data_IF_981155896894
#
_entry.id   IF_981155896894
#
_cell.length_a   1.000
_cell.length_b   1.000
_cell.length_c   1.000
_cell.angle_alpha   90.00
_cell.angle_beta   90.00
_cell.angle_gamma   90.00
#
_symmetry.space_group_name_H-M   'P 1'
#
loop_
_entity.id
_entity.type
_entity.pdbx_description
1 polymer ?
#
# COMPACT_ATOMS: atom_id res chain seq x y z
N UNK A 1 49.07 12.62 -8.90
CA UNK A 1 48.00 13.71 -9.44
C UNK A 1 47.10 14.43 -8.63
N UNK A 2 47.53 15.23 -7.44
CA UNK A 2 46.80 15.91 -7.19
C UNK A 2 45.45 15.87 -7.49
N UNK A 3 44.26 15.43 -7.42
CA UNK A 3 42.85 15.87 -8.50
C UNK A 3 42.55 17.45 -7.51
N UNK A 4 42.18 18.45 -8.59
CA UNK A 4 41.58 19.71 -8.07
C UNK A 4 40.12 19.96 -8.89
N UNK A 5 39.32 18.44 -8.20
CA UNK A 5 37.87 18.55 -8.94
C UNK A 5 37.62 19.11 -10.28
N UNK A 6 38.33 18.36 -11.42
CA UNK A 6 37.55 18.58 -12.47
C UNK A 6 37.29 17.29 -13.16
N UNK A 7 36.41 17.26 -13.80
CA UNK A 7 35.25 16.30 -14.56
C UNK A 7 36.45 14.66 -14.58
N UNK A 8 35.55 13.27 -13.97
CA UNK A 8 36.64 12.40 -14.35
C UNK A 8 36.37 11.94 -15.81
N UNK A 9 35.75 12.59 -16.88
CA UNK A 9 35.68 12.47 -18.26
C UNK A 9 36.89 12.97 -18.82
N UNK A 10 37.07 14.11 -18.23
CA UNK A 10 38.80 14.70 -18.97
C UNK A 10 39.60 13.74 -18.75
N UNK A 11 40.06 13.25 -17.95
CA UNK A 11 40.99 12.39 -17.40
C UNK A 11 40.84 11.10 -18.15
N UNK A 12 40.24 9.91 -18.35
CA UNK A 12 39.99 9.07 -19.45
C UNK A 12 40.25 9.33 -20.98
N UNK A 13 40.09 10.81 -21.25
CA UNK A 13 40.47 10.90 -22.32
C UNK A 13 42.19 11.16 -22.88
N UNK A 14 43.16 11.07 -21.33
CA UNK A 14 44.74 11.21 -21.70
C UNK A 14 44.89 9.45 -22.12
N UNK A 15 45.75 9.28 -23.15
CA UNK A 15 46.22 7.74 -23.95
C UNK A 15 46.80 7.07 -23.22
N UNK A 16 47.05 7.16 -21.71
CA UNK A 16 48.00 6.58 -20.76
C UNK A 16 47.57 5.89 -19.72
N UNK A 17 46.11 5.83 -19.75
CA UNK A 17 45.18 4.99 -18.93
C UNK A 17 45.32 3.16 -19.12
N UNK A 18 45.82 2.73 -17.76
CA UNK A 18 45.89 1.03 -17.70
C UNK A 18 44.23 0.90 -16.87
N UNK A 19 43.40 0.05 -18.01
CA UNK A 19 42.03 -0.24 -17.84
C UNK A 19 42.52 -1.45 -15.78
N UNK A 20 42.37 -1.32 -15.11
CA UNK A 20 42.38 -2.16 -13.70
C UNK A 20 41.88 -2.94 -13.53
N UNK A 21 40.35 -2.95 -13.73
CA UNK A 21 38.84 -3.61 -13.65
C UNK A 21 37.52 -2.72 -13.38
N UNK A 22 36.45 -3.34 -13.17
CA UNK A 22 35.28 -2.58 -12.89
C UNK A 22 34.44 -3.23 -11.72
N UNK A 23 34.32 -2.62 -11.21
CA UNK A 23 33.57 -2.83 -9.36
C UNK A 23 32.43 -1.88 -9.68
N UNK A 24 31.51 -2.95 -10.01
CA UNK A 24 30.03 -3.29 -9.31
C UNK A 24 29.50 -3.15 -8.11
N UNK A 25 28.51 -2.22 -7.51
CA UNK A 25 27.92 -1.77 -6.13
C UNK A 25 26.77 -1.99 -6.37
N UNK A 26 26.29 -2.87 -6.26
CA UNK A 26 24.75 -3.02 -5.74
C UNK A 26 24.18 -3.95 -4.51
N UNK A 27 23.01 -3.14 -4.17
CA UNK A 27 22.50 -3.76 -2.78
C UNK A 27 21.38 -5.16 -3.09
N UNK A 28 21.07 -5.93 -2.88
CA UNK A 28 20.61 -7.06 -3.30
C UNK A 28 19.67 -6.71 -3.03
N UNK A 29 18.50 -7.69 -3.57
CA UNK A 29 16.89 -7.78 -3.02
C UNK A 29 16.97 -8.40 -1.67
N UNK A 30 16.00 -8.41 -0.83
CA UNK A 30 15.94 -9.41 0.18
C UNK A 30 15.13 -10.77 -0.41
N UNK A 31 15.46 -11.55 -0.28
CA UNK A 31 14.79 -13.07 -0.86
C UNK A 31 13.46 -12.93 -0.93
N UNK A 32 12.64 -12.53 0.41
CA UNK A 32 11.07 -12.55 0.50
C UNK A 32 10.06 -11.81 -0.60
N UNK A 33 10.94 -10.43 -0.85
CA UNK A 33 10.38 -9.39 -1.03
C UNK A 33 9.48 -9.85 -2.89
N UNK A 34 10.15 -10.58 -3.61
CA UNK A 34 9.43 -11.47 -5.08
C UNK A 34 8.25 -11.88 -4.49
N UNK A 35 8.25 -13.02 -3.39
CA UNK A 35 7.19 -13.58 -3.56
C UNK A 35 6.09 -13.01 -2.82
N UNK A 36 6.29 -11.83 -1.75
CA UNK A 36 5.59 -11.00 -1.11
C UNK A 36 4.75 -10.03 -2.19
N UNK A 37 5.55 -9.64 -3.19
CA UNK A 37 5.15 -9.04 -4.40
C UNK A 37 3.94 -9.61 -5.26
N UNK A 38 4.34 -10.70 -5.83
CA UNK A 38 3.34 -12.02 -6.37
C UNK A 38 1.89 -12.06 -5.46
N UNK A 39 2.15 -12.23 -4.02
CA UNK A 39 1.16 -12.61 -3.42
C UNK A 39 -0.16 -10.84 -3.39
N UNK A 40 0.73 -9.69 -3.55
CA UNK A 40 -0.16 -8.80 -3.28
C UNK A 40 -0.70 -8.59 -4.45
N UNK A 41 -0.26 -9.08 -5.67
CA UNK A 41 -0.57 -9.03 -6.77
C UNK A 41 -1.92 -9.57 -7.34
N UNK A 42 -1.26 -10.93 -7.00
CA UNK A 42 -2.74 -12.37 -7.05
C UNK A 42 -3.87 -11.44 -5.57
N UNK A 43 -3.65 -10.97 -5.06
CA UNK A 43 -4.55 -10.50 -4.22
C UNK A 43 -5.21 -9.44 -4.44
N UNK A 44 -5.00 -8.61 -5.70
CA UNK A 44 -5.89 -7.66 -6.26
C UNK A 44 -5.21 -5.93 -6.47
N UNK A 45 -3.54 -6.04 -5.55
CA UNK A 45 -3.22 -4.98 -5.05
C UNK A 45 -1.89 -4.24 -6.13
N UNK A 46 -2.25 -3.35 -6.65
CA UNK A 46 -1.47 -2.84 -7.32
C UNK A 46 -0.12 -1.97 -6.81
N UNK A 47 0.82 -2.60 -6.99
CA UNK A 47 2.38 -2.15 -6.41
C UNK A 47 3.28 -1.34 -7.04
N UNK A 48 3.72 -0.20 -6.45
CA UNK A 48 3.96 0.83 -7.14
C UNK A 48 5.56 0.93 -6.43
N UNK A 49 6.71 1.07 -7.33
CA UNK A 49 7.87 1.70 -6.57
C UNK A 49 8.13 2.99 -6.97
N UNK A 50 8.54 3.57 -6.03
CA UNK A 50 9.05 4.94 -5.67
C UNK A 50 9.99 5.43 -5.48
N UNK A 51 11.02 5.70 -5.77
CA UNK A 51 12.78 6.33 -5.60
C UNK A 51 13.38 7.54 -5.82
N UNK A 52 14.10 7.65 -4.63
CA UNK A 52 14.91 8.62 -5.76
C UNK A 52 16.23 7.88 -6.53
N UNK A 53 16.53 7.11 -6.46
CA UNK A 53 17.09 6.26 -7.56
C UNK A 53 17.10 6.55 -8.92
N UNK A 54 18.02 6.42 -9.81
CA UNK A 54 18.08 6.14 -11.12
C UNK A 54 17.00 5.32 -11.94
N UNK A 55 16.34 5.71 -12.64
CA UNK A 55 15.78 5.52 -14.16
C UNK A 55 15.55 3.51 -14.35
N UNK A 56 17.34 3.48 -14.26
CA UNK A 56 17.77 2.16 -15.01
C UNK A 56 17.33 1.13 -13.48
N UNK A 57 18.35 1.88 -12.28
CA UNK A 57 18.27 0.94 -11.13
C UNK A 57 16.87 0.70 -10.39
N UNK A 58 15.88 1.39 -10.92
CA UNK A 58 14.67 1.28 -10.19
C UNK A 58 13.54 0.69 -11.16
N UNK A 59 14.00 0.20 -12.54
CA UNK A 59 13.43 -0.56 -13.68
C UNK A 59 14.07 -1.99 -13.49
N UNK A 60 15.49 -1.53 -13.09
CA UNK A 60 16.13 -3.25 -12.80
C UNK A 60 15.31 -3.75 -11.28
N UNK A 61 14.98 -3.16 -10.32
CA UNK A 61 14.68 -4.06 -9.22
C UNK A 61 13.42 -4.42 -9.25
N UNK A 62 12.92 -3.50 -10.18
CA UNK A 62 11.26 -3.74 -10.30
C UNK A 62 11.00 -4.90 -11.06
N UNK A 63 11.90 -5.14 -12.36
CA UNK A 63 12.16 -6.51 -13.11
C UNK A 63 12.28 -7.82 -12.37
N UNK A 64 13.59 -7.45 -11.18
CA UNK A 64 13.57 -8.57 -10.43
C UNK A 64 12.37 -9.10 -9.29
N UNK A 65 11.90 -8.50 -8.75
CA UNK A 65 10.42 -8.20 -8.14
C UNK A 65 9.49 -8.97 -8.66
N UNK A 66 9.79 -9.08 -9.95
CA UNK A 66 8.07 -9.43 -10.84
C UNK A 66 6.90 -8.19 -11.13
N UNK A 67 7.58 -7.36 -10.73
CA UNK A 67 6.79 -6.21 -10.58
C UNK A 67 6.69 -5.04 -12.07
N UNK A 68 7.98 -5.72 -13.15
CA UNK A 68 8.51 -5.23 -14.54
C UNK A 68 8.18 -6.35 -15.56
N UNK A 69 6.80 -6.37 -15.95
CA UNK A 69 6.79 -6.89 -17.27
C UNK A 69 7.40 -7.17 -18.59
N UNK A 70 7.57 -8.05 -19.46
CA UNK A 70 7.77 -7.79 -21.16
C UNK A 70 7.03 -6.76 -22.17
N UNK A 71 5.71 -7.25 -21.04
CA UNK A 71 4.54 -6.17 -22.09
C UNK A 71 3.93 -4.40 -21.47
N UNK A 72 5.43 -3.96 -20.21
CA UNK A 72 4.78 -2.63 -19.75
C UNK A 72 5.85 -1.63 -20.64
N UNK A 73 5.56 -0.82 -20.80
CA UNK A 73 5.80 0.72 -21.64
C UNK A 73 6.39 1.67 -21.09
N UNK A 74 6.97 2.52 -21.21
CA UNK A 74 7.24 3.94 -20.38
C UNK A 74 5.67 4.25 -20.18
N UNK A 75 4.91 4.07 -20.56
CA UNK A 75 3.56 4.26 -19.67
C UNK A 75 3.69 4.46 -18.49
N UNK A 76 4.18 3.03 -18.59
CA UNK A 76 4.26 2.47 -17.26
C UNK A 76 5.47 2.80 -15.91
N UNK A 77 6.45 3.45 -16.54
CA UNK A 77 7.47 4.33 -15.70
C UNK A 77 7.18 6.06 -16.17
N UNK A 78 7.94 6.44 -14.95
CA UNK A 78 8.37 8.07 -14.59
C UNK A 78 9.22 8.44 -13.52
N UNK A 79 9.50 10.00 -14.64
CA UNK A 79 10.56 10.02 -13.55
C UNK A 79 9.86 11.63 -12.74
N UNK A 80 10.02 11.35 -11.22
CA UNK A 80 9.87 12.63 -10.67
C UNK A 80 9.28 14.10 -11.39
N UNK A 81 10.75 14.37 -11.96
CA UNK A 81 11.08 15.83 -12.96
C UNK A 81 9.49 15.38 -13.94
N UNK A 82 9.74 14.39 -14.73
CA UNK A 82 8.27 14.17 -15.96
C UNK A 82 7.23 14.05 -15.00
N UNK A 83 6.93 13.83 -13.82
CA UNK A 83 5.53 14.34 -12.81
C UNK A 83 5.58 15.10 -12.33
N UNK A 84 6.37 15.82 -12.05
CA UNK A 84 5.87 17.27 -11.63
C UNK A 84 5.73 17.81 -12.63
N UNK A 85 5.98 18.00 -14.01
CA UNK A 85 5.66 18.96 -15.42
C UNK A 85 4.09 18.70 -15.78
N UNK A 86 3.81 17.34 -15.43
CA UNK A 86 2.01 16.44 -15.92
C UNK A 86 1.32 18.13 -14.83
N UNK A 87 0.40 18.29 -15.83
CA UNK A 87 -0.92 18.83 -15.06
C UNK A 87 -1.64 17.88 -14.20
N UNK A 88 -2.71 18.11 -13.36
CA UNK A 88 -3.59 17.17 -12.45
C UNK A 88 -4.29 16.06 -13.26
N UNK A 89 -4.66 16.56 -14.55
CA UNK A 89 -5.25 15.68 -15.43
C UNK A 89 -4.74 14.59 -16.15
N UNK A 90 -3.43 14.99 -16.83
CA UNK A 90 -2.89 13.80 -17.29
C UNK A 90 -1.99 12.94 -16.32
N UNK A 91 -1.77 13.64 -15.15
CA UNK A 91 -1.01 12.35 -14.17
C UNK A 91 -2.30 11.84 -13.72
N UNK A 92 -3.58 12.33 -13.69
CA UNK A 92 -4.87 11.72 -13.18
C UNK A 92 -5.14 10.11 -14.19
N UNK A 93 -4.71 10.24 -15.49
CA UNK A 93 -5.37 9.26 -16.59
C UNK A 93 -3.93 7.88 -16.35
N UNK A 94 -2.68 8.99 -15.83
CA UNK A 94 -1.45 7.59 -15.82
C UNK A 94 -1.14 7.25 -14.85
N UNK A 95 -1.69 7.44 -12.90
CA UNK A 95 -1.21 7.66 -12.01
C UNK A 95 -1.62 5.58 -11.82
N UNK A 96 -2.71 4.96 -12.22
CA UNK A 96 -3.28 3.91 -12.05
C UNK A 96 -2.00 2.70 -12.78
N UNK A 97 -1.88 3.30 -14.22
CA UNK A 97 -0.60 2.62 -14.63
C UNK A 97 0.61 2.23 -14.28
N UNK A 98 0.74 3.31 -13.53
CA UNK A 98 2.10 3.42 -13.54
C UNK A 98 2.77 2.61 -12.08
N UNK A 99 3.90 2.25 -12.77
CA UNK A 99 4.31 0.98 -11.19
C UNK A 99 5.82 1.70 -11.06
N UNK A 100 6.55 2.36 -11.65
CA UNK A 100 7.82 2.74 -11.09
C UNK A 100 8.33 4.10 -11.25
N UNK A 101 8.18 5.19 -10.31
CA UNK A 101 8.42 6.37 -10.57
C UNK A 101 9.83 6.35 -9.97
N UNK A 102 11.03 6.83 -10.57
CA UNK A 102 12.71 7.05 -10.50
C UNK A 102 12.92 8.54 -10.48
N UNK A 103 13.98 9.02 -9.53
CA UNK A 103 14.09 10.11 -8.76
C UNK A 103 13.07 10.95 -8.50
N UNK A 104 12.42 10.32 -7.33
CA UNK A 104 11.13 11.24 -7.13
C UNK A 104 11.71 11.72 -5.72
N UNK A 105 10.53 13.16 -5.85
CA UNK A 105 11.25 14.03 -4.49
C UNK A 105 10.11 13.90 -3.20
N UNK A 106 10.21 13.83 -1.68
CA UNK A 106 8.72 14.12 -0.98
C UNK A 106 7.77 14.45 -1.66
N UNK A 107 7.70 15.66 -2.34
CA UNK A 107 6.66 16.22 -2.60
C UNK A 107 5.55 15.17 -3.86
N UNK A 108 6.77 14.74 -4.92
CA UNK A 108 6.00 13.86 -5.96
C UNK A 108 5.27 12.75 -5.13
N UNK A 109 6.02 12.01 -4.34
CA UNK A 109 5.55 10.47 -3.59
C UNK A 109 4.31 11.09 -2.88
N UNK A 110 4.18 12.19 -1.98
CA UNK A 110 2.65 12.69 -1.55
C UNK A 110 1.16 12.95 -2.14
N UNK A 111 2.01 13.87 -3.71
CA UNK A 111 1.21 13.65 -4.94
C UNK A 111 0.44 12.36 -5.91
N UNK A 112 1.68 11.81 -5.69
CA UNK A 112 1.19 10.32 -6.42
C UNK A 112 -0.05 9.44 -5.60
N UNK A 113 0.15 9.58 -4.10
CA UNK A 113 -0.43 9.57 -3.04
C UNK A 113 -2.06 10.27 -3.30
N UNK A 114 -2.67 10.98 -3.05
CA UNK A 114 -3.50 11.94 -3.34
C UNK A 114 -4.01 11.98 -4.83
N UNK A 115 -3.34 11.25 -5.57
CA UNK A 115 -3.84 11.29 -6.66
C UNK A 115 -4.44 10.15 -7.07
N UNK A 116 -3.72 8.72 -6.81
CA UNK A 116 -4.57 7.22 -6.92
C UNK A 116 -5.64 7.75 -5.73
N UNK A 117 -5.61 8.14 -4.41
CA UNK A 117 -6.86 8.72 -3.40
C UNK A 117 -7.59 9.22 -4.29
N UNK A 118 -7.89 10.29 -5.20
CA UNK A 118 -8.49 10.86 -6.00
C UNK A 118 -9.56 10.23 -7.11
N UNK A 119 -8.55 8.65 -7.65
CA UNK A 119 -9.17 7.57 -8.32
C UNK A 119 -9.74 6.90 -7.45
N UNK A 120 -9.82 6.74 -6.13
CA UNK A 120 -10.78 5.92 -5.31
C UNK A 120 -9.86 4.60 -5.02
N UNK A 121 -8.80 4.91 -4.85
CA UNK A 121 -7.59 3.47 -4.99
C UNK A 121 -7.35 3.90 -2.84
N UNK A 122 -7.49 2.48 -1.76
CA UNK A 122 -7.41 2.98 -0.60
C UNK A 122 -5.70 2.77 -1.24
N UNK A 123 -4.66 3.78 -0.67
CA UNK A 123 -3.15 3.76 -0.88
C UNK A 123 -2.56 3.17 0.99
N UNK A 124 -1.86 2.03 0.73
CA UNK A 124 -0.94 2.11 1.93
C UNK A 124 0.84 2.33 1.40
N UNK A 125 1.41 3.32 1.74
CA UNK A 125 2.70 3.62 2.07
C UNK A 125 3.89 2.99 2.78
N UNK A 126 5.03 2.58 2.15
CA UNK A 126 5.67 1.97 3.08
C UNK A 126 7.13 3.43 3.27
N UNK A 127 8.17 3.35 3.99
CA UNK A 127 8.75 4.14 3.83
C UNK A 127 9.65 3.91 5.49
N UNK A 128 11.49 4.26 5.23
CA UNK A 128 11.72 4.16 6.43
C UNK A 128 12.32 5.84 6.36
N UNK A 129 12.48 6.85 5.82
CA UNK A 129 13.26 7.44 5.56
C UNK A 129 12.68 9.04 5.89
N UNK A 130 12.97 10.11 6.36
CA UNK A 130 12.41 11.85 6.77
C UNK A 130 11.74 11.99 5.63
N UNK A 131 12.45 11.79 3.86
CA UNK A 131 11.69 12.12 3.01
C UNK A 131 10.17 11.01 2.50
N UNK A 132 10.19 10.30 3.23
CA UNK A 132 8.66 9.42 3.38
C UNK A 132 7.76 9.95 4.01
N UNK A 133 8.14 10.73 5.13
CA UNK A 133 6.99 11.45 6.36
C UNK A 133 5.32 11.70 5.03
N UNK A 134 5.76 12.61 4.34
CA UNK A 134 4.49 13.44 3.64
C UNK A 134 3.85 12.16 3.26
N UNK A 135 4.28 11.09 2.40
CA UNK A 135 3.70 10.19 1.71
C UNK A 135 2.93 9.56 3.16
N UNK A 136 3.76 9.11 3.71
CA UNK A 136 2.78 8.02 4.65
C UNK A 136 2.01 8.47 5.65
N UNK A 137 1.81 9.85 6.42
CA UNK A 137 0.84 10.81 6.97
C UNK A 137 -0.08 11.25 6.08
N UNK A 138 0.21 11.01 4.52
CA UNK A 138 -1.24 11.20 3.67
C UNK A 138 -1.89 9.90 3.04
N UNK A 139 -0.94 9.18 2.95
CA UNK A 139 -1.51 7.59 3.14
C UNK A 139 -2.69 7.12 3.66
N UNK A 140 -4.26 6.25 3.74
CA UNK A 140 -4.64 5.75 4.57
C UNK A 140 -4.58 4.88 5.19
N UNK A 141 -2.81 4.06 5.28
CA UNK A 141 -2.41 3.34 5.71
C UNK A 141 -0.67 3.79 5.75
N UNK A 142 0.03 4.46 6.60
CA UNK A 142 0.91 4.73 6.68
C UNK A 142 2.26 3.60 7.33
N UNK A 143 3.16 3.01 7.14
CA UNK A 143 4.03 1.75 7.36
C UNK A 143 5.48 2.43 7.44
N UNK A 144 5.98 2.32 8.67
CA UNK A 144 7.68 2.53 8.78
C UNK A 144 8.23 1.62 8.94
N UNK A 145 9.68 1.13 8.75
CA UNK A 145 10.16 0.46 8.92
C UNK A 145 11.01 0.43 10.51
N UNK A 146 10.82 -0.37 11.32
CA UNK A 146 11.74 -0.63 12.07
C UNK A 146 12.99 -0.45 12.62
N UNK A 147 13.89 -0.28 11.41
CA UNK A 147 15.26 0.58 11.52
C UNK A 147 14.73 1.75 11.21
N UNK A 148 13.73 2.31 10.27
CA UNK A 148 13.26 3.86 10.25
C UNK A 148 13.64 4.69 11.03
N UNK A 149 13.26 5.98 10.29
CA UNK A 149 14.00 7.55 11.28
C UNK A 149 12.73 7.53 12.13
N UNK A 150 12.80 8.38 13.55
CA UNK A 150 12.01 8.78 14.05
C UNK A 150 11.02 9.59 13.67
N UNK A 151 11.08 10.32 12.67
CA UNK A 151 10.25 10.69 11.98
C UNK A 151 9.22 10.33 10.84
N UNK A 152 9.92 9.24 9.78
CA UNK A 152 8.93 8.17 9.23
C UNK A 152 8.20 7.71 10.44
N UNK A 153 8.32 6.85 11.46
CA UNK A 153 7.26 6.13 12.74
C UNK A 153 6.56 7.65 13.02
N UNK A 154 6.78 8.71 13.44
CA UNK A 154 5.85 9.71 13.81
C UNK A 154 4.88 9.79 12.78
N UNK A 155 5.17 9.67 11.45
CA UNK A 155 4.25 9.74 10.00
C UNK A 155 3.60 8.95 9.99
N UNK A 156 4.01 7.51 10.43
CA UNK A 156 3.01 6.11 10.20
C UNK A 156 2.10 5.83 10.83
N UNK A 157 1.20 4.87 10.42
CA UNK A 157 0.19 4.25 11.45
C UNK A 157 0.48 2.96 12.03
N UNK A 158 1.41 2.79 11.38
CA UNK A 158 2.24 0.94 11.78
C UNK A 158 3.47 1.24 11.74
N UNK A 159 4.14 0.27 12.29
CA UNK A 159 5.40 0.05 13.10
C UNK A 159 5.80 -1.38 12.12
N UNK A 160 6.55 -1.99 11.22
CA UNK A 160 6.83 -2.99 11.13
C UNK A 160 8.21 -3.26 11.83
N UNK A 161 8.42 -4.10 12.90
CA UNK A 161 9.63 -4.63 13.37
C UNK A 161 10.08 -5.38 12.85
N UNK A 162 10.15 -5.90 11.73
CA UNK A 162 10.69 -7.10 11.16
C UNK A 162 11.26 -6.50 9.78
N UNK A 163 10.74 -5.17 9.14
CA UNK A 163 11.41 -4.63 8.77
C UNK A 163 10.75 -5.49 7.39
N UNK A 164 10.18 -6.48 7.09
CA UNK A 164 9.98 -7.44 6.17
C UNK A 164 8.18 -7.15 5.19
N UNK A 165 8.52 -6.96 4.03
CA UNK A 165 7.56 -6.65 2.97
C UNK A 165 6.45 -7.97 3.12
N UNK A 166 6.94 -9.06 3.59
CA UNK A 166 5.87 -10.17 3.61
C UNK A 166 4.93 -10.09 4.82
N UNK A 167 5.35 -9.53 5.79
CA UNK A 167 4.87 -9.15 6.72
C UNK A 167 3.42 -7.87 6.57
N UNK A 168 3.82 -7.43 5.46
CA UNK A 168 2.71 -6.41 4.98
C UNK A 168 1.78 -6.93 4.44
N UNK A 169 2.23 -8.49 3.24
CA UNK A 169 1.23 -8.58 2.54
C UNK A 169 0.11 -9.97 3.67
N UNK A 170 1.18 -10.34 4.66
CA UNK A 170 0.43 -11.19 6.14
C UNK A 170 -0.82 -10.51 6.46
N UNK A 171 -0.31 -9.17 6.84
CA UNK A 171 -1.03 -8.02 7.32
C UNK A 171 -2.32 -7.49 6.69
N UNK A 172 -2.27 -7.80 5.33
CA UNK A 172 -3.35 -6.97 4.71
C UNK A 172 -4.62 -8.42 4.27
N UNK A 173 -3.68 -9.46 4.45
CA UNK A 173 -4.46 -10.91 4.26
C UNK A 173 -5.42 -10.96 5.42
N UNK A 174 -4.92 -10.86 6.89
CA UNK A 174 -5.51 -10.86 8.13
C UNK A 174 -6.64 -9.84 8.39
N UNK A 175 -6.59 -8.29 7.81
CA UNK A 175 -7.30 -7.62 8.41
C UNK A 175 -8.16 -7.63 7.11
N UNK A 176 -8.21 -8.34 5.82
CA UNK A 176 -9.08 -8.72 4.53
C UNK A 176 -10.27 -9.30 5.34
N UNK A 177 -10.16 -10.56 6.06
CA UNK A 177 -10.40 -12.12 6.94
C UNK A 177 -11.57 -11.31 7.41
N UNK A 178 -10.73 -10.21 8.38
CA UNK A 178 -11.45 -9.50 9.85
C UNK A 178 -12.47 -8.56 9.07
N UNK A 179 -12.37 -7.76 8.03
CA UNK A 179 -12.89 -7.22 7.48
C UNK A 179 -14.61 -7.88 6.85
N UNK A 180 -14.40 -9.09 6.45
CA UNK A 180 -15.17 -9.90 6.35
C UNK A 180 -15.96 -10.52 6.67
N UNK A 181 -15.57 -10.80 8.00
CA UNK A 181 -16.29 -11.18 9.45
C UNK A 181 -16.51 -10.44 9.91
N UNK A 182 -16.36 -8.96 9.93
CA UNK A 182 -17.32 -7.82 10.83
C UNK A 182 -18.57 -7.41 9.84
N UNK A 183 -18.28 -8.00 8.49
CA UNK A 183 -19.39 -7.41 7.36
C UNK A 183 -20.56 -8.69 7.62
N UNK A 184 -20.13 -10.19 7.91
CA UNK A 184 -20.85 -11.29 8.23
C UNK A 184 -21.72 -10.57 9.42
N UNK A 185 -21.13 -10.59 10.43
CA UNK A 185 -21.65 -9.94 12.04
C UNK A 185 -22.69 -9.21 12.11
N UNK A 186 -21.92 -7.77 10.92
CA UNK A 186 -23.23 -6.69 10.82
C UNK A 186 -24.72 -7.61 10.18
N UNK A 187 -24.20 -7.98 9.24
CA UNK A 187 -24.97 -8.54 8.58
C UNK A 187 -26.46 -9.47 8.86
N UNK A 188 -26.06 -10.58 9.75
CA UNK A 188 -26.22 -11.26 10.87
C UNK A 188 -27.57 -10.50 11.55
N UNK A 189 -26.48 -9.79 12.34
CA UNK A 189 -27.28 -8.62 13.38
C UNK A 189 -28.01 -7.97 12.97
N UNK A 190 -28.54 -7.33 11.79
CA UNK A 190 -29.46 -6.45 11.11
C UNK A 190 -30.31 -7.18 10.68
N UNK A 191 -30.37 -8.58 10.01
CA UNK A 191 -31.30 -9.52 9.12
C UNK A 191 -32.29 -9.32 10.93
N UNK A 192 -31.41 -10.13 11.92
CA UNK A 192 -32.29 -10.45 13.08
C UNK A 192 -33.10 -9.33 13.65
N UNK A 193 -32.54 -8.51 13.87
CA UNK A 193 -33.41 -6.96 14.08
C UNK A 193 -34.37 -6.63 13.55
N UNK A 194 -34.24 -6.84 11.60
CA UNK A 194 -35.59 -6.78 11.29
C UNK A 194 -36.22 -7.47 10.83
N UNK A 195 -35.81 -8.81 10.95
CA UNK A 195 -37.12 -9.87 11.57
C UNK A 195 -37.85 -9.87 12.52
N UNK A 196 -36.92 -9.43 13.42
CA UNK A 196 -37.75 -9.22 14.91
C UNK A 196 -38.71 -8.83 15.40
N UNK A 197 -38.31 -6.97 14.28
CA UNK A 197 -39.31 -5.67 13.85
C UNK A 197 -40.45 -5.79 13.33
N UNK A 198 -39.97 -6.82 12.55
CA UNK A 198 -40.53 -6.91 10.97
C UNK A 198 -42.35 -8.21 11.98
N UNK A 199 -41.71 -8.64 12.00
CA UNK A 199 -42.44 -9.60 13.18
C UNK A 199 -43.55 -9.36 14.11
N UNK A 200 -42.78 -8.46 14.95
CA UNK A 200 -44.37 -7.51 15.57
C UNK A 200 -44.96 -6.62 15.31
N UNK A 201 -44.78 -5.96 14.18
CA UNK A 201 -45.37 -4.86 13.11
C UNK A 201 -46.62 -6.23 12.53
N UNK A 202 -46.21 -7.15 11.53
CA UNK A 202 -46.85 -8.04 11.53
C UNK A 202 -48.06 -8.46 12.51
N UNK A 203 -48.07 -9.19 13.21
CA UNK A 203 -48.52 -9.49 14.69
C UNK A 203 -49.61 -8.41 14.91
N UNK A 204 -48.95 -7.18 15.21
CA UNK A 204 -50.10 -5.90 15.41
C UNK A 204 -51.13 -5.69 14.37
N UNK A 205 -50.71 -5.72 12.97
CA UNK A 205 -51.74 -5.82 12.05
C UNK A 205 -52.53 -6.56 11.42
N UNK A 206 -51.87 -8.34 12.14
CA UNK A 206 -53.27 -9.15 11.99
C UNK A 206 -53.96 -9.69 13.28
N UNK A 207 -53.84 -8.82 14.40
CA UNK A 207 -54.77 -8.79 15.58
C UNK A 207 -54.18 -9.72 16.29
N UNK A 208 -53.35 -10.60 16.49
CA UNK A 208 -52.16 -11.79 17.24
C UNK A 208 -51.81 -10.99 18.36
N UNK A 209 -52.14 -12.05 19.22
CA UNK A 209 -51.18 -11.38 20.19
C UNK A 209 -49.54 -11.56 20.06
N UNK A 210 -48.89 -10.20 20.95
CA UNK A 210 -47.46 -10.42 20.42
C UNK A 210 -46.56 -11.38 20.60
N UNK A 211 -45.96 -11.51 19.36
CA UNK A 211 -45.05 -12.49 19.26
C UNK A 211 -43.51 -12.94 20.07
N UNK A 212 -43.58 -11.63 20.52
CA UNK A 212 -42.18 -11.11 20.97
C UNK A 212 -42.20 -10.28 21.82
N UNK A 213 -41.97 -10.49 23.60
CA UNK A 213 -42.23 -9.54 24.50
C UNK A 213 -40.88 -9.20 24.48
N UNK A 214 -41.00 -7.89 25.03
CA UNK A 214 -39.69 -7.09 25.52
C UNK A 214 -38.49 -7.59 25.62
N UNK A 215 -38.79 -8.00 26.42
CA UNK A 215 -37.62 -8.79 27.65
C UNK A 215 -37.48 -9.91 26.90
N UNK A 216 -37.72 -11.18 25.82
CA UNK A 216 -37.67 -12.02 25.45
C UNK A 216 -36.75 -11.74 24.35
N UNK A 217 -36.79 -10.01 23.52
CA UNK A 217 -36.26 -9.26 22.59
C UNK A 217 -34.73 -9.25 23.20
N UNK A 218 -34.45 -8.47 24.78
CA UNK A 218 -33.23 -8.13 25.13
C UNK A 218 -32.49 -9.60 24.86
N UNK A 219 -33.29 -10.67 25.91
CA UNK A 219 -32.55 -12.14 25.68
C UNK A 219 -32.08 -13.01 24.44
N UNK A 220 -32.62 -12.67 23.43
CA UNK A 220 -32.46 -13.02 21.95
C UNK A 220 -31.19 -12.22 21.42
N UNK A 221 -31.23 -11.03 21.84
CA UNK A 221 -30.08 -10.01 21.36
C UNK A 221 -28.91 -10.68 22.24
N UNK A 222 -28.99 -10.20 24.02
CA UNK A 222 -27.62 -10.86 24.59
C UNK A 222 -27.14 -12.32 23.76
N UNK A 223 -28.20 -13.27 24.36
CA UNK A 223 -27.47 -14.64 23.36
C UNK A 223 -26.88 -14.45 22.09
N UNK A 224 -27.35 -14.00 21.26
CA UNK A 224 -26.74 -13.47 19.93
C UNK A 224 -25.43 -12.98 20.25
N UNK A 225 -25.28 -12.21 20.81
CA UNK A 225 -24.12 -10.98 20.62
C UNK A 225 -23.02 -11.82 21.16
N UNK A 226 -23.29 -12.95 22.47
CA UNK A 226 -22.36 -13.77 23.04
C UNK A 226 -22.20 -14.99 21.93
N UNK A 227 -22.93 -15.45 21.27
CA UNK A 227 -22.86 -16.79 20.35
C UNK A 227 -21.89 -16.50 19.28
N UNK A 228 -22.37 -15.45 18.60
CA UNK A 228 -21.94 -14.39 17.42
C UNK A 228 -20.27 -14.22 17.80
N UNK A 229 -20.39 -13.52 18.60
CA UNK A 229 -18.79 -12.78 19.09
C UNK A 229 -17.99 -14.07 19.27
N UNK A 230 -18.27 -15.26 19.65
CA UNK A 230 -17.76 -16.75 20.09
C UNK A 230 -17.44 -17.28 18.39
N UNK A 231 -18.24 -17.09 17.39
CA UNK A 231 -18.34 -17.29 15.88
C UNK A 231 -17.68 -16.99 15.06
N UNK A 232 -17.10 -15.91 15.83
CA UNK A 232 -15.92 -14.82 14.61
C UNK A 232 -14.47 -14.89 15.00
#
# INVERSE_FOLDING_TARGET
PENSGNDCAELVNEGNMIFLGIVAISDPIRPDVPEAVQKCQSAGIGVKIVTGDTPGTATEIARQIGLWKPEDTDRNRITGVEFAALSDEEALDRVLDLKVMSRARPMDKQRLVQLLQQKGAVVAVTGDGTNDAPALNHAQVGLSMGTGTSVAKEASDITLLDDSFHSIATAVMWGRSLYKNIQRFIVFQLTINVVALASVLLGAFFGTELPLTVTQMLWVNLIMDTFAAMAL
#
